data_IF_891609420893
#
_entry.id   IF_891609420893
#
_cell.length_a   1.000
_cell.length_b   1.000
_cell.length_c   1.000
_cell.angle_alpha   90.00
_cell.angle_beta   90.00
_cell.angle_gamma   90.00
#
_symmetry.space_group_name_H-M   'P 1'
#
loop_
_entity.id
_entity.type
_entity.pdbx_description
1 polymer ?
#
# COMPACT_ATOMS: atom_id res chain seq x y z
N UNK A 1 2.72 14.06 15.86
CA UNK A 1 2.90 15.48 17.33
C UNK A 1 3.90 15.33 18.07
N UNK A 2 4.85 16.12 18.36
CA UNK A 2 5.69 16.32 19.36
C UNK A 2 5.23 16.22 20.70
N UNK A 3 5.38 15.70 22.03
CA UNK A 3 4.95 15.88 23.31
C UNK A 3 5.85 15.79 24.09
N UNK A 4 5.80 16.35 25.74
CA UNK A 4 6.91 16.30 26.03
C UNK A 4 6.53 16.87 28.02
N UNK A 5 6.35 15.88 28.72
CA UNK A 5 6.08 15.84 30.15
C UNK A 5 6.70 16.21 31.01
N UNK A 6 6.94 17.07 32.67
CA UNK A 6 7.52 16.60 33.52
C UNK A 6 7.07 15.59 34.09
N UNK A 7 8.49 14.35 34.75
CA UNK A 7 8.01 13.50 35.60
C UNK A 7 7.90 14.26 37.10
N UNK A 8 7.48 12.77 37.74
CA UNK A 8 7.23 13.57 39.21
C UNK A 8 9.27 13.73 40.01
N UNK A 9 9.91 13.79 39.32
CA UNK A 9 11.47 14.24 38.95
C UNK A 9 11.57 15.66 38.56
N UNK A 10 10.87 16.37 38.29
CA UNK A 10 11.48 17.64 37.21
C UNK A 10 11.91 16.95 36.11
N UNK A 11 12.50 16.01 35.51
CA UNK A 11 13.56 15.46 34.28
C UNK A 11 11.94 15.34 33.43
N UNK A 12 12.03 16.20 32.24
CA UNK A 12 11.72 16.92 31.06
C UNK A 12 11.82 14.99 30.30
N UNK A 13 10.74 14.63 29.85
CA UNK A 13 10.59 13.44 29.14
C UNK A 13 9.49 13.50 28.10
N UNK A 14 9.75 13.18 26.60
CA UNK A 14 8.86 12.98 25.28
C UNK A 14 9.47 12.60 24.21
N UNK A 15 8.29 12.77 23.29
CA UNK A 15 8.79 12.08 22.03
C UNK A 15 8.83 13.17 21.04
N UNK A 16 9.99 13.27 19.89
CA UNK A 16 10.11 13.88 19.06
C UNK A 16 9.83 13.25 17.73
N UNK A 17 8.88 13.44 16.32
CA UNK A 17 9.24 12.79 15.45
C UNK A 17 9.35 13.56 14.26
N UNK A 18 10.12 13.14 13.90
CA UNK A 18 10.76 13.81 12.20
C UNK A 18 10.29 13.42 10.93
N UNK A 19 10.26 14.09 10.01
CA UNK A 19 9.79 13.05 8.55
C UNK A 19 11.48 12.74 7.94
N UNK A 20 10.77 11.07 7.26
CA UNK A 20 11.76 10.94 6.42
C UNK A 20 12.63 11.47 5.65
N UNK A 21 13.49 11.50 4.98
CA UNK A 21 14.23 12.02 4.15
C UNK A 21 13.92 11.79 2.80
N UNK A 22 13.97 10.25 2.38
CA UNK A 22 13.58 9.91 0.94
C UNK A 22 13.02 8.53 1.21
N UNK A 23 11.56 8.36 0.46
CA UNK A 23 10.61 6.53 0.37
C UNK A 23 10.64 6.48 -0.94
N UNK A 24 10.54 5.35 -0.80
CA UNK A 24 9.93 4.42 -2.12
C UNK A 24 8.97 4.12 -2.11
N UNK A 25 7.90 4.04 -2.97
CA UNK A 25 6.55 3.81 -2.92
C UNK A 25 6.28 2.72 -3.88
N UNK A 26 6.30 1.37 -3.59
CA UNK A 26 6.15 0.58 -4.61
C UNK A 26 4.01 0.53 -4.87
N UNK A 27 3.76 0.78 -6.09
CA UNK A 27 2.52 0.95 -6.65
C UNK A 27 2.40 -0.58 -7.37
N UNK A 28 1.71 -1.70 -7.39
CA UNK A 28 1.42 -3.09 -8.42
C UNK A 28 1.39 -2.62 -9.31
N UNK A 29 1.77 -3.39 -10.68
CA UNK A 29 0.88 -3.01 -11.68
C UNK A 29 -0.09 -4.19 -11.81
N UNK A 30 -1.00 -4.30 -13.03
CA UNK A 30 -1.54 -4.99 -13.06
C UNK A 30 -2.72 -4.62 -14.27
N UNK A 31 -3.70 -5.81 -14.23
CA UNK A 31 -5.29 -5.29 -15.48
C UNK A 31 -6.06 -4.24 -14.76
N UNK A 32 -5.81 -3.56 -13.30
CA UNK A 32 -6.19 -1.81 -13.02
C UNK A 32 -5.28 -1.36 -12.20
N UNK A 33 -5.52 -0.57 -12.63
CA UNK A 33 -4.28 0.95 -12.11
C UNK A 33 -4.75 0.65 -10.95
N UNK A 34 -3.70 0.47 -10.00
CA UNK A 34 -4.40 0.54 -8.48
C UNK A 34 -3.98 2.12 -8.00
N UNK A 35 -4.88 3.12 -8.51
CA UNK A 35 -4.97 4.69 -7.95
C UNK A 35 -5.29 4.81 -6.75
N UNK A 36 -5.39 4.05 -5.99
CA UNK A 36 -6.12 3.90 -4.01
C UNK A 36 -4.62 3.41 -3.80
N UNK A 37 -3.78 3.15 -4.35
CA UNK A 37 -2.71 2.86 -3.88
C UNK A 37 -1.72 3.67 -3.63
N UNK A 38 -1.62 4.76 -4.94
CA UNK A 38 -0.79 5.85 -4.89
C UNK A 38 -1.50 6.85 -4.25
N UNK A 39 -2.74 7.20 -4.30
CA UNK A 39 -3.70 8.31 -3.18
C UNK A 39 -3.22 8.14 -1.58
N UNK A 40 -3.57 6.82 -1.49
CA UNK A 40 -3.20 6.54 -0.04
C UNK A 40 -1.70 6.68 0.75
N UNK A 41 -0.63 6.23 -0.41
CA UNK A 41 0.73 6.45 0.26
C UNK A 41 1.12 7.87 0.11
N UNK A 42 1.43 8.65 -1.26
CA UNK A 42 1.28 9.70 -1.56
C UNK A 42 1.09 10.56 -0.44
N UNK A 43 -0.23 10.74 -0.30
CA UNK A 43 -1.04 11.71 0.09
C UNK A 43 -0.44 11.53 2.16
N UNK A 44 -0.02 10.41 2.33
CA UNK A 44 0.40 10.23 3.60
C UNK A 44 1.63 10.40 3.72
N UNK A 45 2.96 10.59 2.99
CA UNK A 45 3.94 10.89 3.13
C UNK A 45 4.14 12.39 2.81
N UNK A 46 3.54 12.94 2.20
CA UNK A 46 3.64 14.54 2.08
C UNK A 46 2.69 14.98 3.09
N UNK A 47 1.74 14.71 3.69
CA UNK A 47 1.18 14.95 5.37
C UNK A 47 2.64 15.01 5.78
N UNK A 48 2.95 13.92 6.30
CA UNK A 48 3.93 13.87 6.85
C UNK A 48 5.73 14.30 6.63
N UNK A 49 5.25 15.25 5.81
CA UNK A 49 6.49 16.11 5.37
C UNK A 49 7.78 15.29 4.52
N UNK A 50 7.42 14.58 4.17
CA UNK A 50 8.71 13.56 3.53
C UNK A 50 9.17 14.47 2.44
N UNK A 51 10.39 14.61 2.39
CA UNK A 51 11.14 15.56 1.32
C UNK A 51 10.98 14.73 -0.09
N UNK A 52 11.61 13.85 -0.25
CA UNK A 52 11.97 13.15 -1.80
C UNK A 52 11.17 11.84 -1.69
N UNK A 53 9.70 11.74 -2.69
CA UNK A 53 8.96 10.87 -2.79
C UNK A 53 9.31 10.02 -4.30
N UNK A 54 9.39 8.84 -4.45
CA UNK A 54 10.01 8.02 -5.16
C UNK A 54 8.88 7.28 -5.89
N UNK A 55 8.39 6.70 -6.73
CA UNK A 55 7.56 6.14 -7.27
C UNK A 55 7.73 4.31 -8.00
N UNK A 56 7.85 3.39 -7.86
CA UNK A 56 8.61 2.49 -8.74
C UNK A 56 6.43 1.58 -9.27
N UNK A 57 6.96 1.53 -10.51
CA UNK A 57 5.37 0.47 -10.37
C UNK A 57 6.03 -0.40 -11.74
N UNK A 58 5.76 -1.39 -12.29
CA UNK A 58 5.76 -2.08 -12.98
C UNK A 58 5.06 -1.69 -14.53
N UNK A 59 5.71 -1.68 -15.50
CA UNK A 59 5.08 -1.14 -16.86
C UNK A 59 3.93 -2.23 -17.52
N UNK A 60 2.64 -2.06 -17.68
CA UNK A 60 2.10 -2.50 -18.92
C UNK A 60 2.88 -3.54 -20.29
N UNK A 61 2.22 -3.88 -20.49
CA UNK A 61 2.80 -4.87 -22.02
C UNK A 61 3.41 -4.41 -22.81
N UNK A 62 3.02 -2.68 -22.99
CA UNK A 62 3.63 -2.08 -24.17
C UNK A 62 4.92 -0.92 -23.60
N UNK A 63 4.74 -1.31 -22.37
CA UNK A 63 6.01 -0.43 -21.69
C UNK A 63 5.68 0.73 -21.17
N UNK A 64 3.89 1.14 -21.23
CA UNK A 64 3.72 2.32 -20.79
C UNK A 64 3.22 2.22 -19.24
N UNK A 65 2.94 3.35 -18.41
CA UNK A 65 1.86 2.88 -16.99
C UNK A 65 0.99 3.66 -17.53
N UNK A 66 -0.35 3.45 -17.11
CA UNK A 66 -1.42 3.90 -17.35
C UNK A 66 -1.49 4.78 -16.94
N UNK A 67 -2.24 5.97 -17.52
CA UNK A 67 -2.55 7.34 -18.07
C UNK A 67 -2.98 7.72 -16.39
N UNK A 68 -4.09 6.96 -15.70
CA UNK A 68 -4.97 7.38 -14.63
C UNK A 68 -3.86 7.04 -13.82
N UNK A 69 -3.57 6.79 -13.50
CA UNK A 69 -2.02 6.59 -12.39
C UNK A 69 -0.80 7.82 -12.99
N UNK A 70 -0.47 8.08 -13.75
CA UNK A 70 0.43 8.91 -14.10
C UNK A 70 -0.54 10.15 -13.70
N UNK A 71 -1.80 10.42 -14.08
CA UNK A 71 -2.90 11.83 -13.68
C UNK A 71 -2.56 11.83 -12.21
N UNK A 72 -2.58 10.95 -11.29
CA UNK A 72 -3.03 10.87 -10.00
C UNK A 72 -1.68 11.24 -9.47
N UNK A 73 -0.46 11.01 -9.63
CA UNK A 73 1.14 10.99 -9.76
C UNK A 73 1.22 12.79 -9.90
N UNK A 74 0.84 13.18 -10.80
CA UNK A 74 0.68 14.67 -11.12
C UNK A 74 0.15 15.25 -10.28
N UNK A 75 -1.08 15.15 -10.21
CA UNK A 75 -2.03 16.07 -9.00
C UNK A 75 -1.45 15.64 -7.67
N UNK A 76 -1.25 14.64 -7.23
CA UNK A 76 0.12 14.33 -6.14
C UNK A 76 1.45 15.02 -6.07
N UNK A 77 1.85 15.78 -7.22
CA UNK A 77 3.25 16.23 -7.43
C UNK A 77 4.15 15.99 -7.20
N UNK A 78 3.78 14.13 -7.38
CA UNK A 78 4.92 13.25 -7.46
C UNK A 78 6.07 13.37 -9.23
N UNK A 79 7.31 13.62 -8.66
CA UNK A 79 8.19 14.00 -10.13
C UNK A 79 9.45 13.01 -10.64
N UNK A 80 9.00 11.89 -9.86
CA UNK A 80 10.25 10.49 -9.51
C UNK A 80 9.54 9.54 -9.79
N UNK A 81 9.53 8.63 -10.66
CA UNK A 81 8.21 7.80 -11.24
C UNK A 81 9.16 6.52 -12.31
N UNK A 82 9.33 5.46 -11.33
CA UNK A 82 10.34 4.27 -12.52
C UNK A 82 9.64 3.33 -12.97
N UNK A 83 9.53 3.19 -14.01
CA UNK A 83 9.00 1.73 -14.87
C UNK A 83 10.01 0.44 -14.17
N UNK A 84 9.61 -0.01 -13.13
CA UNK A 84 10.39 -1.07 -12.19
C UNK A 84 9.31 -1.80 -11.87
N UNK A 85 9.41 -3.13 -11.77
CA UNK A 85 8.55 -3.54 -10.49
C UNK A 85 9.15 -5.02 -10.35
N UNK A 86 8.47 -6.13 -9.35
CA UNK A 86 9.05 -6.98 -8.72
C UNK A 86 10.28 -6.67 -7.92
N UNK A 87 10.66 -7.79 -7.53
CA UNK A 87 12.15 -7.60 -6.41
C UNK A 87 12.87 -6.84 -6.91
N UNK A 88 13.18 -6.65 -7.93
CA UNK A 88 14.25 -5.65 -8.81
C UNK A 88 13.86 -4.40 -8.20
N UNK A 89 12.91 -4.02 -8.11
CA UNK A 89 12.09 -2.56 -8.30
C UNK A 89 12.55 -2.45 -6.36
N UNK A 90 12.69 -3.79 -5.49
CA UNK A 90 12.48 -3.52 -4.08
C UNK A 90 14.53 -3.23 -3.80
N UNK A 91 15.16 -4.38 -4.88
CA UNK A 91 16.44 -4.25 -4.46
C UNK A 91 17.37 -2.74 -4.90
N UNK A 92 16.53 -2.16 -5.86
CA UNK A 92 17.23 -0.78 -6.51
C UNK A 92 16.97 0.37 -5.38
N UNK A 93 15.73 0.33 -5.22
CA UNK A 93 15.26 1.33 -3.77
C UNK A 93 15.59 0.82 -2.30
N UNK A 94 16.45 -0.16 -2.53
CA UNK A 94 16.89 -0.32 -1.14
C UNK A 94 18.54 -0.27 -1.22
N UNK A 95 19.45 -0.56 -2.15
CA UNK A 95 20.65 -0.26 -2.49
C UNK A 95 21.30 1.04 -3.35
N UNK A 96 20.06 1.14 -3.82
CA UNK A 96 20.37 2.46 -4.96
C UNK A 96 21.06 1.39 -6.12
N UNK A 97 21.29 2.02 -7.26
CA UNK A 97 21.36 2.31 -8.75
C UNK A 97 22.37 3.29 -9.06
N UNK A 98 22.56 3.40 -10.35
CA UNK A 98 23.13 4.44 -11.30
C UNK A 98 22.74 5.51 -11.52
N UNK A 99 20.81 5.17 -11.90
CA UNK A 99 19.70 5.83 -11.98
C UNK A 99 18.16 6.13 -10.68
N UNK A 100 18.53 5.04 -9.73
CA UNK A 100 17.47 5.41 -8.62
C UNK A 100 18.68 5.12 -7.28
N UNK A 101 18.33 6.40 -6.55
CA UNK A 101 18.88 6.37 -5.57
C UNK A 101 18.00 6.08 -4.49
N UNK A 102 19.06 5.39 -3.55
CA UNK A 102 18.48 4.38 -2.27
C UNK A 102 17.44 5.23 -1.76
N UNK A 103 16.41 4.90 -0.80
CA UNK A 103 15.92 5.07 0.06
C UNK A 103 15.41 4.63 1.52
N UNK A 104 14.75 5.43 2.14
CA UNK A 104 15.24 5.30 3.98
C UNK A 104 13.75 3.98 4.15
N UNK A 105 13.14 4.43 3.59
CA UNK A 105 12.07 3.36 3.51
C UNK A 105 11.22 2.99 2.69
N UNK A 106 10.67 1.60 2.54
CA UNK A 106 9.82 0.82 1.33
C UNK A 106 7.85 1.18 1.40
N UNK A 107 7.44 1.85 0.55
CA UNK A 107 5.77 1.28 1.68
C UNK A 107 5.51 1.16 0.22
N UNK A 108 4.31 0.13 0.13
CA UNK A 108 3.25 -0.18 -0.49
C UNK A 108 2.97 -1.73 -0.81
N UNK A 109 2.36 -2.11 -1.18
CA UNK A 109 1.36 -3.44 -1.10
C UNK A 109 2.38 -4.29 -2.86
N UNK A 110 2.67 -5.72 -2.50
CA UNK A 110 3.22 -6.21 -3.45
C UNK A 110 2.98 -7.43 -3.43
N UNK A 111 3.17 -8.61 -4.66
CA UNK A 111 3.01 -10.01 -4.53
C UNK A 111 4.35 -10.86 -3.66
N UNK A 112 4.08 -11.96 -3.97
CA UNK A 112 5.02 -12.75 -2.93
C UNK A 112 6.30 -12.15 -3.52
N UNK A 113 6.66 -12.34 -4.41
CA UNK A 113 8.31 -11.65 -4.64
C UNK A 113 8.70 -10.53 -3.88
N UNK A 114 7.65 -9.31 -4.54
CA UNK A 114 7.96 -7.62 -3.86
C UNK A 114 7.81 -8.04 -2.46
N UNK A 115 6.72 -9.20 -1.60
CA UNK A 115 7.11 -9.33 -0.26
C UNK A 115 8.41 -9.98 0.28
N UNK A 116 8.93 -11.33 -0.14
CA UNK A 116 9.77 -11.76 0.16
C UNK A 116 11.23 -10.79 0.04
N UNK A 117 11.43 -9.49 -1.09
CA UNK A 117 12.56 -8.95 -1.46
C UNK A 117 12.68 -7.57 -0.24
N UNK A 118 11.10 -7.10 0.28
CA UNK A 118 11.22 -6.49 1.93
C UNK A 118 11.97 -7.05 2.58
N UNK A 119 11.22 -8.44 2.92
CA UNK A 119 11.96 -9.01 4.19
C UNK A 119 13.20 -9.36 3.70
N UNK A 120 13.65 -9.43 3.19
CA UNK A 120 15.73 -9.29 2.85
C UNK A 120 16.43 -8.42 2.70
N UNK A 121 15.54 -6.69 2.46
CA UNK A 121 16.48 -5.54 2.79
C UNK A 121 15.64 -5.10 4.31
N UNK A 122 14.71 -5.43 4.74
CA UNK A 122 14.50 -5.33 6.30
C UNK A 122 16.05 -4.94 7.11
N UNK A 123 16.02 -4.15 7.70
CA UNK A 123 17.22 -4.09 8.44
C UNK A 123 18.32 -2.79 7.74
N UNK A 124 18.39 -3.01 6.31
CA UNK A 124 19.01 -2.22 5.51
C UNK A 124 18.48 -1.35 5.03
N UNK A 125 17.27 -0.99 4.70
CA UNK A 125 15.85 -0.09 4.46
C UNK A 125 14.69 -0.53 5.06
N UNK A 126 13.85 0.69 5.74
CA UNK A 126 12.67 0.46 6.49
C UNK A 126 11.58 0.21 5.27
N UNK A 127 10.71 -0.56 5.97
CA UNK A 127 9.39 -1.35 5.33
C UNK A 127 8.23 -0.97 6.31
N UNK A 128 7.15 -1.01 5.40
CA UNK A 128 6.05 -1.25 6.18
C UNK A 128 5.39 -2.46 6.81
N UNK A 129 4.76 -3.27 5.92
CA UNK A 129 4.79 -4.72 6.49
C UNK A 129 5.08 -5.74 5.73
N UNK A 130 4.94 -6.92 5.85
CA UNK A 130 5.00 -8.36 4.90
C UNK A 130 3.60 -8.68 4.94
N UNK A 131 2.97 -8.23 4.23
CA UNK A 131 1.19 -8.95 3.85
C UNK A 131 1.10 -10.26 3.39
N UNK A 132 0.38 -10.92 3.87
CA UNK A 132 0.32 -12.05 3.40
C UNK A 132 -0.95 -11.75 2.49
N UNK A 133 -2.17 -12.99 2.14
CA UNK A 133 -2.98 -12.88 0.89
C UNK A 133 -3.84 -12.63 2.39
N UNK A 134 -5.29 -11.56 1.90
CA UNK A 134 -5.79 -11.22 2.63
C UNK A 134 -7.29 -12.17 2.48
N UNK A 135 -7.59 -11.66 4.54
CA UNK A 135 -9.15 -13.30 4.48
C UNK A 135 -9.76 -11.97 4.74
N UNK A 136 -11.62 -12.32 4.51
CA UNK A 136 -12.19 -11.26 4.41
C UNK A 136 -13.83 -12.16 5.50
N UNK A 137 -14.21 -11.60 6.67
CA UNK A 137 -15.65 -12.21 6.41
C UNK A 137 -16.86 -11.38 6.39
N UNK A 138 -17.78 -11.22 5.80
CA UNK A 138 -18.81 -10.74 6.04
C UNK A 138 -19.96 -11.24 6.68
N UNK A 139 -20.77 -10.62 7.90
CA UNK A 139 -21.67 -10.81 8.76
C UNK A 139 -22.68 -10.14 8.62
N UNK A 140 -23.50 -10.82 7.50
CA UNK A 140 -25.26 -9.94 7.26
C UNK A 140 -26.08 -10.69 7.83
N UNK A 141 -27.40 -9.73 8.30
CA UNK A 141 -28.79 -9.83 9.04
C UNK A 141 -29.80 -9.36 8.34
N UNK A 142 -31.18 -9.76 8.52
CA UNK A 142 -32.25 -9.14 7.99
C UNK A 142 -32.16 -8.04 7.96
N UNK A 143 -31.44 -6.97 8.01
CA UNK A 143 -31.18 -5.53 8.49
C UNK A 143 -30.04 -5.01 7.55
N UNK A 144 -29.33 -6.18 6.56
CA UNK A 144 -28.03 -5.83 6.12
C UNK A 144 -28.73 -5.93 4.43
N UNK A 145 -28.23 -4.54 3.78
CA UNK A 145 -28.39 -4.34 2.35
C UNK A 145 -27.26 -5.34 1.72
N UNK A 146 -28.21 -6.25 0.74
CA UNK A 146 -27.44 -7.17 -0.06
C UNK A 146 -26.23 -6.49 -1.31
N UNK A 147 -27.22 -5.44 -1.54
CA UNK A 147 -25.87 -5.05 -2.50
C UNK A 147 -24.74 -4.61 -1.99
N UNK A 148 -24.67 -4.15 -0.72
CA UNK A 148 -23.61 -3.64 0.06
C UNK A 148 -22.81 -5.25 0.67
N UNK A 149 -23.41 -5.76 0.73
CA UNK A 149 -22.88 -7.10 1.46
C UNK A 149 -21.89 -7.70 0.12
N UNK A 150 -22.47 -7.69 -0.93
CA UNK A 150 -22.00 -8.52 -2.63
C UNK A 150 -20.84 -7.35 -2.78
N UNK A 151 -21.14 -6.34 -2.69
CA UNK A 151 -20.05 -4.84 -2.63
C UNK A 151 -18.44 -5.61 -1.98
N UNK A 152 -18.90 -5.67 -0.50
CA UNK A 152 -17.86 -6.17 0.42
C UNK A 152 -17.27 -7.16 -0.18
N UNK A 153 -17.60 -8.04 -0.42
CA UNK A 153 -17.06 -9.42 -0.56
C UNK A 153 -16.40 -9.56 -2.40
N UNK A 154 -16.47 -8.54 -3.16
CA UNK A 154 -16.20 -8.38 -4.50
C UNK A 154 -15.14 -8.02 -4.43
N UNK A 155 -14.93 -6.65 -3.45
CA UNK A 155 -13.65 -6.19 -3.23
C UNK A 155 -12.22 -7.23 -2.63
N UNK A 156 -12.76 -7.93 -2.14
CA UNK A 156 -11.99 -9.08 -1.96
C UNK A 156 -11.40 -9.61 -2.96
N UNK A 157 -12.67 -10.13 -3.70
CA UNK A 157 -12.74 -11.43 -4.72
C UNK A 157 -11.73 -10.53 -5.60
N UNK A 158 -12.35 -9.02 -5.99
CA UNK A 158 -11.31 -8.43 -7.10
C UNK A 158 -10.14 -8.66 -7.65
N UNK A 159 -9.12 -8.95 -6.16
CA UNK A 159 -7.57 -9.33 -5.89
C UNK A 159 -7.10 -10.35 -6.65
N UNK A 160 -7.99 -11.33 -6.92
CA UNK A 160 -7.30 -12.16 -7.89
C UNK A 160 -6.08 -13.32 -7.54
N UNK A 161 -5.82 -13.60 -6.71
CA UNK A 161 -4.49 -14.34 -6.76
C UNK A 161 -4.86 -15.50 -6.51
N UNK A 162 -6.14 -16.34 -6.28
CA UNK A 162 -6.55 -17.35 -5.65
C UNK A 162 -6.62 -17.70 -4.42
N UNK A 163 -5.98 -16.85 -3.61
CA UNK A 163 -5.53 -17.43 -2.00
C UNK A 163 -6.40 -16.66 -0.93
N UNK A 164 -7.06 -15.90 -1.65
CA UNK A 164 -7.99 -14.93 -0.79
C UNK A 164 -9.32 -16.01 -0.20
N UNK A 165 -9.06 -15.68 0.84
CA UNK A 165 -10.33 -16.95 1.81
C UNK A 165 -11.37 -15.67 1.79
N UNK A 166 -12.49 -15.67 1.49
CA UNK A 166 -13.85 -15.08 1.38
C UNK A 166 -14.83 -15.76 2.18
N UNK A 167 -15.45 -15.01 3.03
CA UNK A 167 -17.17 -16.05 4.25
C UNK A 167 -17.78 -14.82 3.77
N UNK A 168 -18.46 -15.61 3.81
CA UNK A 168 -20.27 -15.55 4.38
C UNK A 168 -20.89 -15.89 5.34
N UNK A 169 -20.82 -15.11 5.80
CA UNK A 169 -22.43 -15.79 7.12
C UNK A 169 -23.51 -14.82 7.17
N UNK A 170 -24.62 -15.40 7.10
CA UNK A 170 -26.08 -14.91 7.09
C UNK A 170 -27.04 -15.43 8.37
N UNK A 171 -27.94 -14.70 8.61
CA UNK A 171 -29.01 -15.43 9.86
C UNK A 171 -30.06 -16.06 8.71
N UNK A 172 -30.52 -15.56 7.52
CA UNK A 172 -31.94 -16.27 6.72
C UNK A 172 -31.22 -16.91 5.19
N UNK A 173 -31.47 -17.63 4.64
CA UNK A 173 -31.24 -18.38 3.65
C UNK A 173 -32.06 -17.53 2.66
N UNK A 174 -32.89 -16.78 2.69
CA UNK A 174 -33.59 -15.81 1.47
C UNK A 174 -32.88 -15.05 1.39
N UNK A 175 -31.50 -14.77 1.93
CA UNK A 175 -30.79 -13.41 1.94
C UNK A 175 -29.40 -13.90 0.83
N UNK A 176 -29.16 -14.81 0.80
CA UNK A 176 -28.34 -15.57 0.14
C UNK A 176 -28.55 -15.51 -1.30
N UNK A 177 -29.67 -15.85 -2.13
CA UNK A 177 -30.01 -15.95 -3.30
C UNK A 177 -30.67 -14.21 -3.95
N UNK A 178 -30.47 -13.50 -2.65
CA UNK A 178 -30.28 -11.47 -3.33
C UNK A 178 -28.53 -11.52 -2.98
N UNK A 179 -27.86 -11.98 -2.81
CA UNK A 179 -26.32 -11.47 -2.84
C UNK A 179 -25.71 -12.21 -3.79
N UNK A 180 -25.57 -13.35 -3.91
CA UNK A 180 -25.01 -14.44 -5.20
C UNK A 180 -25.23 -14.04 -6.37
#
# INVERSE_FOLDING_TARGET
ENWSVSNIHGAKVGEKHYPINRVGIYVPGGNVPLISTVIMTVTIAKVAKVKEIVVVTPPDSDGTIAPQMLSALELLGVTEIYKVGGAQAVGALAYGTDSIPSVDKIFGPGNAFVNEAKRQVYGLVGIDLLPGPSEVMVIADSSSNPAFVAAALLAQAEHGSGKEKIYLLFSAKSQFDEIT
#
